data_IF_872182400531
#
_entry.id   IF_872182400531
#
_cell.length_a   1.000
_cell.length_b   1.000
_cell.length_c   1.000
_cell.angle_alpha   90.00
_cell.angle_beta   90.00
_cell.angle_gamma   90.00
#
_symmetry.space_group_name_H-M   'P 1'
#
loop_
_entity.id
_entity.type
_entity.pdbx_description
1 polymer ?
#
# COMPACT_ATOMS: atom_id res chain seq x y z
N UNK A 1 -67.77 22.94 20.46
CA UNK A 1 -67.36 21.96 19.19
C UNK A 1 -66.34 22.80 18.89
N UNK A 2 -64.58 22.30 19.70
CA UNK A 2 -63.72 22.72 19.31
C UNK A 2 -63.10 21.67 17.57
N UNK A 3 -62.46 23.11 16.71
CA UNK A 3 -62.00 22.47 15.68
C UNK A 3 -60.73 21.75 15.42
N UNK A 4 -60.13 20.82 14.67
CA UNK A 4 -58.99 20.01 14.74
C UNK A 4 -57.90 21.06 14.08
N UNK A 5 -56.61 20.85 14.84
CA UNK A 5 -55.46 21.51 13.82
C UNK A 5 -55.24 20.75 12.18
N UNK A 6 -54.95 22.04 11.53
CA UNK A 6 -54.41 21.60 10.07
C UNK A 6 -53.24 20.94 10.51
N UNK A 7 -52.59 20.10 10.14
CA UNK A 7 -51.24 19.13 10.05
C UNK A 7 -50.76 19.89 8.58
N UNK A 8 -49.58 20.59 8.67
CA UNK A 8 -48.99 21.49 7.42
C UNK A 8 -48.07 19.89 7.55
N UNK A 9 -47.76 19.59 5.89
CA UNK A 9 -46.96 19.05 5.39
C UNK A 9 -45.83 19.28 4.62
N UNK A 10 -44.70 19.57 5.93
CA UNK A 10 -43.53 20.37 5.38
C UNK A 10 -42.88 19.39 4.61
N UNK A 11 -42.95 19.07 2.87
CA UNK A 11 -41.92 18.32 1.88
C UNK A 11 -41.10 19.00 2.04
N UNK A 12 -39.81 18.37 2.38
CA UNK A 12 -38.46 18.56 2.25
C UNK A 12 -37.91 18.48 1.17
N UNK A 13 -37.98 19.37 -0.36
CA UNK A 13 -37.13 18.98 -1.37
C UNK A 13 -36.17 18.76 -0.93
N UNK A 14 -35.70 16.92 -1.42
CA UNK A 14 -34.45 17.09 -1.62
C UNK A 14 -33.85 17.62 -2.82
N UNK A 15 -33.01 18.04 -2.67
CA UNK A 15 -32.18 18.41 -3.60
C UNK A 15 -31.06 17.31 -4.15
N UNK A 16 -31.52 16.98 -5.93
CA UNK A 16 -30.83 16.26 -6.31
C UNK A 16 -29.18 15.92 -5.84
N UNK A 17 -28.60 15.39 -5.21
CA UNK A 17 -26.78 15.26 -5.26
C UNK A 17 -26.25 15.42 -6.32
N UNK A 18 -25.33 16.51 -6.72
CA UNK A 18 -24.90 16.73 -8.16
C UNK A 18 -23.81 15.70 -7.70
N UNK A 19 -23.71 15.00 -9.01
CA UNK A 19 -22.59 13.55 -9.01
C UNK A 19 -21.62 14.70 -8.96
N UNK A 20 -20.52 14.58 -8.29
CA UNK A 20 -19.19 15.06 -8.05
C UNK A 20 -18.53 14.41 -8.79
N UNK A 21 -17.76 15.49 -9.95
CA UNK A 21 -17.14 15.11 -10.81
C UNK A 21 -15.44 15.23 -10.26
N UNK A 22 -15.12 13.87 -10.51
CA UNK A 22 -13.40 14.04 -9.97
C UNK A 22 -12.60 14.32 -11.51
N UNK A 23 -13.10 15.45 -12.39
CA UNK A 23 -12.18 16.37 -13.42
C UNK A 23 -10.81 16.79 -13.66
N UNK A 24 -10.19 16.91 -12.15
CA UNK A 24 -8.69 17.60 -12.04
C UNK A 24 -8.35 16.15 -11.66
N UNK A 25 -8.77 15.22 -10.96
CA UNK A 25 -8.11 13.52 -11.46
C UNK A 25 -8.18 12.90 -12.83
N UNK A 26 -9.14 12.90 -13.23
CA UNK A 26 -9.42 11.94 -14.04
C UNK A 26 -8.97 12.94 -16.14
N UNK A 27 -8.77 13.99 -15.81
CA UNK A 27 -8.71 14.37 -17.00
C UNK A 27 -8.06 14.54 -17.96
N UNK A 28 -8.30 14.98 -19.07
CA UNK A 28 -6.67 14.57 -20.04
C UNK A 28 -5.19 14.82 -19.61
N UNK A 29 -4.75 13.63 -19.46
CA UNK A 29 -3.02 13.81 -19.07
C UNK A 29 -3.30 13.75 -18.19
N UNK A 30 -4.00 13.41 -17.56
CA UNK A 30 -3.70 12.84 -15.78
C UNK A 30 -2.59 11.66 -15.77
N UNK A 31 -2.17 11.04 -16.53
CA UNK A 31 -1.04 10.33 -16.42
C UNK A 31 -0.03 10.66 -16.79
N UNK A 32 0.83 11.95 -17.07
CA UNK A 32 1.39 13.08 -17.44
C UNK A 32 1.98 13.53 -16.44
N UNK A 33 1.23 13.98 -15.54
CA UNK A 33 1.18 14.34 -14.22
C UNK A 33 2.40 14.11 -13.19
N UNK A 34 2.97 15.12 -12.48
CA UNK A 34 3.71 14.49 -11.20
C UNK A 34 2.81 13.71 -10.30
N UNK A 35 3.93 13.03 -9.54
CA UNK A 35 2.77 11.93 -8.41
C UNK A 35 2.65 13.13 -7.58
N UNK A 36 3.11 14.38 -7.24
CA UNK A 36 2.55 15.16 -6.44
C UNK A 36 1.17 15.72 -6.41
N UNK A 37 0.81 16.31 -7.97
CA UNK A 37 0.05 16.72 -8.61
C UNK A 37 -1.22 16.03 -9.04
N UNK A 38 -0.44 14.80 -8.97
CA UNK A 38 -1.89 14.20 -9.10
C UNK A 38 -2.39 13.38 -8.14
N UNK A 39 -1.33 13.16 -6.90
CA UNK A 39 -1.73 12.92 -5.92
C UNK A 39 -2.88 13.85 -5.14
N UNK A 40 -2.64 15.19 -4.96
CA UNK A 40 -3.29 16.19 -4.92
C UNK A 40 -5.03 16.44 -5.42
N UNK A 41 -4.67 16.21 -6.54
CA UNK A 41 -5.58 16.60 -7.64
C UNK A 41 -7.25 15.22 -7.40
N UNK A 42 -6.51 14.23 -6.70
CA UNK A 42 -7.13 13.13 -6.78
C UNK A 42 -7.24 12.67 -5.36
N UNK A 43 -7.10 13.70 -4.39
CA UNK A 43 -7.05 13.66 -2.77
C UNK A 43 -9.06 13.43 -2.72
N UNK A 44 -9.60 14.43 -3.08
CA UNK A 44 -11.47 13.96 -3.23
C UNK A 44 -11.86 12.76 -3.49
N UNK A 45 -11.36 12.71 -4.61
CA UNK A 45 -11.94 10.93 -5.19
C UNK A 45 -11.24 9.92 -3.92
N UNK A 46 -10.40 9.79 -3.54
CA UNK A 46 -9.76 8.90 -2.50
C UNK A 46 -10.60 9.21 -1.62
N UNK A 47 -10.68 9.92 -0.94
CA UNK A 47 -10.83 10.01 0.67
C UNK A 47 -12.80 10.88 0.91
N UNK A 48 -13.21 11.12 -0.10
CA UNK A 48 -14.51 11.31 -0.34
C UNK A 48 -15.60 10.39 -1.58
N UNK A 49 -14.67 9.93 -2.67
CA UNK A 49 -15.43 8.92 -3.11
C UNK A 49 -15.78 7.83 -2.46
N UNK A 50 -16.88 7.50 -2.87
CA UNK A 50 -17.45 5.76 -2.83
C UNK A 50 -16.76 4.90 -3.48
N UNK A 51 -17.18 3.41 -2.78
CA UNK A 51 -15.72 2.63 -3.54
C UNK A 51 -15.47 2.42 -4.64
N UNK A 52 -16.64 2.50 -5.40
CA UNK A 52 -16.41 2.17 -6.90
C UNK A 52 -15.30 3.16 -7.50
N UNK A 53 -15.56 4.73 -6.88
CA UNK A 53 -14.49 5.57 -7.53
C UNK A 53 -12.94 5.45 -6.95
N UNK A 54 -12.90 5.12 -5.71
CA UNK A 54 -12.00 4.44 -5.07
C UNK A 54 -10.95 3.41 -6.11
N UNK A 55 -11.63 2.37 -6.45
CA UNK A 55 -11.48 1.19 -6.96
C UNK A 55 -10.92 1.97 -8.48
N UNK A 56 -11.46 2.74 -8.81
CA UNK A 56 -11.25 3.57 -10.58
C UNK A 56 -9.79 4.55 -10.54
N UNK A 57 -9.88 5.03 -9.05
CA UNK A 57 -8.43 5.66 -8.60
C UNK A 57 -7.25 4.62 -8.69
N UNK A 58 -7.85 3.37 -7.58
CA UNK A 58 -6.81 2.44 -7.38
C UNK A 58 -6.05 1.66 -8.95
N UNK A 59 -6.90 1.87 -9.70
CA UNK A 59 -6.51 1.25 -11.71
C UNK A 59 -5.51 2.51 -12.37
N UNK A 60 -5.70 3.92 -11.53
CA UNK A 60 -4.96 4.78 -12.23
C UNK A 60 -3.90 4.98 -11.50
N UNK A 61 -3.36 4.97 -10.42
CA UNK A 61 -2.43 4.17 -10.04
C UNK A 61 -1.58 3.14 -10.41
N UNK A 62 -2.59 2.07 -10.45
CA UNK A 62 -1.45 0.95 -11.07
C UNK A 62 -1.20 1.08 -12.63
N UNK A 63 -1.69 2.02 -13.50
CA UNK A 63 -1.47 2.15 -14.49
C UNK A 63 -0.57 3.02 -14.64
N UNK A 64 -0.40 4.11 -14.01
CA UNK A 64 0.65 5.34 -13.73
C UNK A 64 2.02 4.55 -13.64
N UNK A 65 2.25 3.71 -12.54
CA UNK A 65 3.43 3.30 -12.13
C UNK A 65 3.52 2.04 -12.64
N UNK A 66 2.82 1.61 -13.85
CA UNK A 66 2.93 0.13 -15.06
C UNK A 66 3.77 0.79 -16.43
N UNK A 67 3.77 2.91 -16.48
CA UNK A 67 4.12 3.10 -17.74
C UNK A 67 5.00 2.19 -18.12
N UNK A 68 5.29 2.53 -18.95
CA UNK A 68 6.72 1.08 -19.82
C UNK A 68 7.75 2.22 -19.95
N UNK A 69 9.22 1.96 -19.18
CA UNK A 69 10.77 2.56 -19.49
C UNK A 69 11.14 1.16 -20.82
N UNK A 70 11.97 1.77 -21.33
CA UNK A 70 13.02 1.17 -21.74
C UNK A 70 13.48 -0.21 -21.26
N UNK A 71 13.63 -1.51 -21.23
CA UNK A 71 14.52 -2.78 -20.83
C UNK A 71 15.75 -3.39 -21.71
N UNK A 72 16.51 -3.71 -21.51
CA UNK A 72 17.63 -4.55 -22.10
C UNK A 72 16.58 -5.73 -23.18
N UNK A 73 17.18 -5.70 -23.62
CA UNK A 73 16.48 -6.76 -24.88
C UNK A 73 16.72 -8.58 -24.58
N UNK A 74 15.23 -8.98 -24.07
CA UNK A 74 15.21 -10.24 -23.47
C UNK A 74 15.24 -9.68 -22.27
N UNK A 75 15.13 -8.88 -21.71
CA UNK A 75 15.20 -8.64 -19.97
C UNK A 75 13.40 -8.13 -19.40
N UNK A 76 13.28 -7.73 -20.51
CA UNK A 76 11.63 -7.42 -20.53
C UNK A 76 10.64 -7.87 -19.84
N UNK A 77 9.33 -7.64 -19.51
CA UNK A 77 8.27 -8.04 -19.47
C UNK A 77 8.12 -8.63 -20.73
N UNK A 78 7.87 -10.41 -20.22
CA UNK A 78 7.79 -11.83 -21.05
C UNK A 78 8.71 -12.00 -21.87
N UNK A 79 10.33 -11.25 -21.60
CA UNK A 79 11.37 -11.19 -22.80
C UNK A 79 11.43 -10.04 -23.39
N UNK A 80 10.15 -9.60 -23.46
CA UNK A 80 10.33 -8.21 -24.72
C UNK A 80 11.97 -7.05 -23.70
N UNK A 81 11.47 -5.72 -24.47
CA UNK A 81 12.61 -4.74 -24.54
C UNK A 81 11.67 -3.73 -23.68
N UNK A 82 10.26 -3.71 -22.89
CA UNK A 82 10.36 -2.99 -21.80
C UNK A 82 9.80 -3.48 -20.39
N UNK A 83 9.77 -2.43 -19.74
CA UNK A 83 9.64 -3.05 -18.02
C UNK A 83 8.63 -1.62 -17.28
N UNK A 84 7.57 -1.90 -16.35
CA UNK A 84 7.01 -1.15 -15.56
C UNK A 84 8.35 -0.23 -14.86
N UNK A 85 7.96 1.09 -14.93
CA UNK A 85 8.91 2.56 -14.64
C UNK A 85 9.28 2.10 -13.37
N UNK A 86 8.48 1.42 -12.43
CA UNK A 86 8.71 1.03 -10.77
C UNK A 86 9.93 0.00 -10.66
N UNK A 87 10.59 -0.28 -12.09
CA UNK A 87 11.73 -1.59 -11.87
C UNK A 87 12.50 -0.36 -12.05
N UNK A 88 12.64 0.75 -12.26
CA UNK A 88 13.71 1.81 -12.25
C UNK A 88 13.63 2.44 -10.51
N UNK A 89 12.75 2.46 -9.47
CA UNK A 89 12.81 3.04 -9.02
C UNK A 89 14.28 2.06 -7.39
N UNK A 90 14.54 3.15 -6.58
CA UNK A 90 15.34 2.44 -5.38
C UNK A 90 13.98 1.49 -4.50
N UNK A 91 15.26 0.29 -4.34
CA UNK A 91 14.54 -0.38 -3.52
C UNK A 91 15.32 0.08 -2.01
N UNK A 92 15.04 -1.49 -1.09
CA UNK A 92 15.23 -1.08 0.00
C UNK A 92 16.72 -0.91 0.04
N UNK A 93 17.59 -1.91 -0.53
CA UNK A 93 19.16 -1.76 -0.02
C UNK A 93 19.40 -0.44 -0.50
N UNK A 94 18.58 0.06 -1.90
CA UNK A 94 18.86 1.17 -2.60
C UNK A 94 19.15 2.08 -1.76
N UNK A 95 18.36 2.55 -0.99
CA UNK A 95 17.86 3.56 0.01
C UNK A 95 18.45 3.01 1.66
N UNK A 96 18.50 1.96 2.10
CA UNK A 96 19.13 1.66 3.36
C UNK A 96 20.27 1.18 3.59
N UNK A 97 20.91 0.42 2.48
CA UNK A 97 22.49 -0.18 2.76
C UNK A 97 23.32 0.63 1.91
N UNK A 98 23.27 1.82 1.46
CA UNK A 98 24.20 2.45 0.96
C UNK A 98 23.83 4.25 1.58
N UNK A 99 25.44 4.42 0.89
CA UNK A 99 25.64 6.08 1.31
C UNK A 99 25.45 6.75 0.15
N UNK A 100 25.52 5.86 -1.16
CA UNK A 100 25.64 6.92 -2.28
C UNK A 100 24.13 7.06 -2.65
N UNK A 101 23.71 8.33 -3.15
CA UNK A 101 22.79 8.86 -4.09
C UNK A 101 22.32 7.31 -5.10
N UNK A 102 20.87 7.45 -5.27
CA UNK A 102 20.46 6.37 -6.03
C UNK A 102 20.48 7.19 -7.62
N UNK A 103 20.74 6.78 -8.36
CA UNK A 103 20.72 7.32 -9.93
C UNK A 103 19.20 7.04 -10.48
N UNK A 104 18.34 8.14 -10.72
CA UNK A 104 17.12 8.28 -11.15
C UNK A 104 17.54 8.20 -12.56
N UNK A 105 17.88 7.24 -13.80
CA UNK A 105 17.72 7.59 -15.02
C UNK A 105 16.95 6.18 -15.71
N UNK A 106 15.94 6.34 -14.97
CA UNK A 106 14.98 5.42 -15.69
C UNK A 106 15.96 3.94 -16.47
N UNK A 107 17.17 3.45 -15.63
CA UNK A 107 17.73 1.83 -15.64
C UNK A 107 17.18 0.97 -15.29
N UNK A 108 16.29 0.11 -15.62
CA UNK A 108 15.78 -0.96 -14.44
C UNK A 108 16.87 -1.98 -14.01
N UNK A 109 16.71 -2.06 -13.07
CA UNK A 109 17.69 -3.11 -12.12
C UNK A 109 17.51 -4.45 -13.08
N UNK A 110 18.69 -4.92 -13.26
CA UNK A 110 19.19 -6.24 -13.75
C UNK A 110 18.98 -7.12 -12.73
N UNK A 111 18.85 -7.45 -11.37
CA UNK A 111 19.11 -8.03 -10.53
C UNK A 111 17.43 -7.95 -9.26
N UNK A 112 17.53 -9.12 -8.67
CA UNK A 112 16.29 -9.03 -8.28
C UNK A 112 16.76 -8.81 -6.69
N UNK A 113 16.32 -7.86 -5.87
CA UNK A 113 16.63 -7.33 -4.47
C UNK A 113 15.51 -7.35 -3.71
N UNK A 114 15.27 -9.18 -2.72
CA UNK A 114 14.40 -9.16 -2.05
C UNK A 114 14.47 -8.37 -0.63
N UNK A 115 13.08 -8.38 0.02
CA UNK A 115 13.72 -7.58 1.23
C UNK A 115 14.59 -8.48 2.27
N UNK A 116 15.14 -8.04 2.81
CA UNK A 116 16.49 -9.10 3.08
C UNK A 116 15.77 -9.88 5.01
N UNK A 117 14.50 -8.72 5.73
CA UNK A 117 13.97 -9.24 6.59
C UNK A 117 12.60 -9.79 6.43
N UNK A 118 12.42 -10.96 7.14
CA UNK A 118 10.99 -11.27 6.70
C UNK A 118 10.23 -11.17 7.98
N UNK A 119 8.96 -10.81 7.68
CA UNK A 119 8.06 -10.41 9.43
C UNK A 119 7.87 -11.57 10.13
N UNK A 120 7.52 -12.70 9.79
CA UNK A 120 7.89 -13.87 10.81
C UNK A 120 9.29 -14.09 11.41
N UNK A 121 10.51 -13.73 11.27
CA UNK A 121 11.79 -13.86 11.69
C UNK A 121 11.29 -13.03 12.88
N UNK A 122 11.09 -11.87 13.05
CA UNK A 122 10.98 -11.29 14.27
C UNK A 122 9.62 -10.62 14.95
N UNK A 123 8.64 -11.56 14.19
CA UNK A 123 7.51 -12.07 15.22
C UNK A 123 8.03 -12.93 16.08
N UNK A 124 8.26 -13.91 15.98
CA UNK A 124 8.72 -15.24 16.92
C UNK A 124 7.68 -16.31 16.65
N UNK A 125 7.22 -16.15 15.08
CA UNK A 125 6.39 -17.29 14.63
C UNK A 125 7.29 -17.77 13.18
N UNK A 126 7.05 -19.20 13.95
CA UNK A 126 7.24 -20.51 12.62
C UNK A 126 7.65 -20.43 11.46
N UNK A 127 8.25 -21.16 10.69
CA UNK A 127 9.36 -22.21 11.35
C UNK A 127 10.50 -21.61 9.67
N UNK A 128 11.66 -22.48 9.78
CA UNK A 128 13.04 -22.37 9.14
C UNK A 128 12.58 -23.61 7.71
N UNK A 129 11.89 -24.10 7.34
CA UNK A 129 12.14 -25.27 6.58
C UNK A 129 11.09 -24.47 5.67
N UNK A 130 11.47 -24.03 4.46
CA UNK A 130 11.32 -23.75 2.67
C UNK A 130 10.26 -24.49 2.28
N UNK A 131 9.35 -23.38 1.34
CA UNK A 131 10.15 -21.87 1.16
C UNK A 131 8.79 -21.23 0.94
N UNK A 132 9.33 -19.62 1.68
CA UNK A 132 8.52 -18.25 1.42
C UNK A 132 8.63 -18.04 0.27
N UNK A 133 8.10 -18.58 -0.74
CA UNK A 133 8.42 -18.02 -2.32
C UNK A 133 7.86 -17.08 -2.83
N UNK A 134 7.22 -16.11 -1.96
CA UNK A 134 7.46 -14.88 -2.32
C UNK A 134 8.61 -14.21 -1.86
N UNK A 135 9.36 -13.44 -3.27
CA UNK A 135 10.65 -12.91 -3.37
C UNK A 135 9.66 -11.51 -3.24
N UNK A 136 9.92 -10.80 -1.90
CA UNK A 136 8.96 -9.63 -1.57
C UNK A 136 10.11 -8.35 -1.98
N UNK A 137 9.60 -7.36 -2.87
CA UNK A 137 10.94 -6.55 -2.93
C UNK A 137 10.37 -4.40 -2.52
N UNK A 138 10.69 -4.45 -1.94
CA UNK A 138 10.13 -2.47 -2.16
C UNK A 138 10.68 -1.29 -2.56
N UNK A 139 10.15 -0.94 -3.03
CA UNK A 139 10.74 0.21 -4.04
C UNK A 139 9.57 1.50 -3.54
N UNK A 140 10.09 2.26 -3.97
CA UNK A 140 9.42 3.43 -3.61
C UNK A 140 10.07 4.69 -4.67
N UNK A 141 9.39 5.83 -5.10
CA UNK A 141 9.13 6.86 -6.03
C UNK A 141 9.94 7.94 -5.17
N UNK A 142 10.54 8.74 -6.14
CA UNK A 142 11.92 9.78 -5.80
C UNK A 142 11.29 10.99 -4.74
N UNK A 143 9.88 11.61 -5.04
CA UNK A 143 9.68 11.91 -3.53
C UNK A 143 9.85 11.64 -2.46
N UNK A 144 9.94 10.08 -2.03
CA UNK A 144 9.74 9.72 -1.35
C UNK A 144 11.20 9.57 -0.89
N UNK A 145 12.10 8.91 -1.90
CA UNK A 145 13.34 8.51 -1.50
C UNK A 145 14.41 9.76 -0.85
N UNK A 146 13.90 11.05 -2.18
CA UNK A 146 14.67 12.77 -1.82
C UNK A 146 13.92 12.67 -0.32
N UNK A 147 13.19 12.53 0.60
CA UNK A 147 12.83 13.31 1.67
C UNK A 147 13.12 12.37 2.77
N UNK A 148 13.73 10.94 2.50
CA UNK A 148 14.47 10.00 3.53
C UNK A 148 15.78 10.21 3.79
N UNK A 149 16.27 10.60 2.32
CA UNK A 149 18.02 10.88 2.06
C UNK A 149 18.03 12.08 2.92
N UNK A 150 16.96 13.52 2.65
CA UNK A 150 17.30 14.62 3.04
C UNK A 150 17.27 14.55 4.96
N UNK A 151 16.13 13.77 5.40
CA UNK A 151 15.23 13.78 6.48
C UNK A 151 16.67 13.33 7.02
N UNK A 152 17.55 11.98 6.77
CA UNK A 152 18.21 11.47 7.48
C UNK A 152 17.77 10.47 8.19
N UNK A 153 16.58 9.80 7.55
CA UNK A 153 15.75 8.78 7.98
C UNK A 153 16.07 7.34 7.42
N UNK A 154 17.32 7.19 7.16
CA UNK A 154 18.13 5.86 6.69
C UNK A 154 18.94 4.75 7.36
N UNK A 155 18.84 5.44 8.40
CA UNK A 155 19.77 4.70 9.55
C UNK A 155 18.66 4.54 11.11
N UNK A 156 18.92 3.39 11.53
CA UNK A 156 18.50 3.70 13.34
C UNK A 156 18.67 4.80 14.17
N UNK A 157 19.94 4.76 13.98
CA UNK A 157 21.14 6.40 14.44
C UNK A 157 20.54 7.43 13.82
N UNK A 158 20.44 7.51 12.80
CA UNK A 158 19.96 8.94 12.28
C UNK A 158 18.19 9.10 12.22
N UNK A 159 17.27 8.18 12.35
CA UNK A 159 16.37 8.49 12.79
C UNK A 159 16.06 8.89 14.39
N UNK A 160 17.08 8.52 15.12
CA UNK A 160 17.20 8.76 16.78
C UNK A 160 17.82 10.04 16.63
N UNK A 161 18.64 10.47 15.77
CA UNK A 161 18.58 11.88 15.85
C UNK A 161 17.37 12.94 14.39
N UNK A 162 16.91 12.37 14.07
CA UNK A 162 15.64 13.44 13.72
C UNK A 162 14.89 12.82 14.79
N UNK A 163 14.66 12.68 15.44
CA UNK A 163 13.77 12.97 16.56
C UNK A 163 13.66 13.28 17.81
N UNK A 164 15.22 14.15 17.82
CA UNK A 164 15.42 14.44 18.79
C UNK A 164 15.13 16.75 18.53
N UNK A 165 14.81 16.61 17.34
CA UNK A 165 15.02 18.12 16.39
C UNK A 165 13.31 17.95 15.75
N UNK A 166 12.97 16.90 15.65
CA UNK A 166 11.65 16.66 15.00
C UNK A 166 10.53 16.10 15.70
N UNK A 167 9.63 16.35 16.06
CA UNK A 167 8.45 15.63 16.25
C UNK A 167 7.57 14.05 15.74
N UNK A 168 7.89 14.36 14.33
CA UNK A 168 7.01 13.57 13.52
C UNK A 168 8.02 13.09 11.92
N UNK A 169 7.36 12.30 11.70
CA UNK A 169 7.56 11.92 10.02
C UNK A 169 6.43 12.25 9.42
N UNK A 170 6.42 13.33 8.12
CA UNK A 170 5.39 13.34 7.61
C UNK A 170 6.16 13.88 5.77
N UNK A 171 5.13 12.43 5.37
CA UNK A 171 6.28 12.37 4.16
C UNK A 171 5.40 13.24 2.66
N UNK A 172 5.85 13.85 2.07
CA UNK A 172 5.56 14.80 1.04
C UNK A 172 4.27 13.99 0.16
N UNK A 173 3.53 14.95 -0.39
CA UNK A 173 2.32 14.50 -0.88
C UNK A 173 2.54 14.11 -1.86
N UNK A 174 2.06 12.84 -2.84
CA UNK A 174 2.77 12.02 -4.10
C UNK A 174 4.16 11.16 -4.10
N UNK A 175 4.35 11.04 -2.85
CA UNK A 175 4.91 9.39 -1.87
C UNK A 175 4.50 8.84 -2.44
N UNK A 176 5.29 7.68 -3.30
CA UNK A 176 4.75 6.35 -3.49
C UNK A 176 5.47 5.14 -2.87
N UNK A 177 4.92 4.31 -2.24
CA UNK A 177 5.65 3.08 -2.16
C UNK A 177 5.27 1.84 -2.28
N UNK A 178 6.11 1.03 -3.07
CA UNK A 178 5.47 -0.27 -3.40
C UNK A 178 5.98 -1.24 -3.03
N UNK A 179 5.42 -2.36 -2.80
CA UNK A 179 5.23 -4.00 -2.06
C UNK A 179 5.22 -4.72 -3.32
N UNK A 180 6.14 -5.40 -4.17
CA UNK A 180 5.35 -6.54 -4.82
C UNK A 180 5.99 -7.86 -4.66
N UNK A 181 5.27 -8.79 -4.89
CA UNK A 181 5.25 -9.99 -4.46
C UNK A 181 5.86 -11.19 -6.36
N UNK A 182 7.17 -11.74 -5.85
CA UNK A 182 7.47 -12.32 -6.75
C UNK A 182 7.60 -14.05 -6.76
N UNK A 183 6.96 -14.64 -7.81
CA UNK A 183 8.00 -16.52 -7.17
C UNK A 183 8.70 -16.32 -8.34
N UNK A 184 9.48 -16.97 -8.16
CA UNK A 184 10.39 -17.34 -8.91
C UNK A 184 10.13 -18.49 -10.00
N UNK A 185 10.41 -18.73 -11.06
CA UNK A 185 10.01 -20.10 -12.33
C UNK A 185 11.27 -20.69 -11.70
N UNK A 186 11.40 -22.70 -11.88
CA UNK A 186 12.08 -23.42 -12.23
C UNK A 186 12.00 -23.70 -13.14
N UNK A 187 13.76 -24.27 -13.74
CA UNK A 187 13.95 -23.79 -15.19
C UNK A 187 12.72 -25.18 -16.34
N UNK A 188 12.13 -25.99 -15.57
CA UNK A 188 11.21 -26.85 -15.97
C UNK A 188 9.40 -26.72 -15.91
N UNK A 189 9.73 -25.04 -15.15
CA UNK A 189 8.31 -24.89 -14.81
C UNK A 189 7.89 -23.60 -15.96
N UNK A 190 6.03 -23.71 -15.97
CA UNK A 190 5.84 -22.33 -16.39
C UNK A 190 4.85 -21.26 -15.63
N UNK A 191 4.96 -19.96 -15.94
CA UNK A 191 3.98 -19.31 -15.33
C UNK A 191 2.44 -19.78 -15.62
N UNK A 192 1.80 -19.86 -14.19
CA UNK A 192 0.12 -19.71 -15.05
C UNK A 192 -0.18 -19.08 -16.21
N UNK A 193 -1.35 -19.56 -16.60
CA UNK A 193 -1.53 -18.34 -18.06
C UNK A 193 -1.89 -17.16 -17.45
N UNK A 194 -1.45 -15.98 -18.75
CA UNK A 194 -2.25 -14.90 -18.54
C UNK A 194 -0.84 -14.34 -17.50
N UNK A 195 -0.23 -14.79 -16.79
CA UNK A 195 0.46 -14.00 -15.87
C UNK A 195 2.05 -13.74 -16.28
N UNK A 196 2.02 -12.02 -16.08
CA UNK A 196 3.52 -11.54 -16.35
C UNK A 196 4.40 -11.88 -15.90
N UNK A 197 5.95 -11.91 -16.71
CA UNK A 197 6.83 -13.35 -15.98
C UNK A 197 7.78 -11.78 -16.15
N UNK A 198 9.08 -11.64 -15.60
CA UNK A 198 10.28 -10.96 -16.16
C UNK A 198 11.65 -11.56 -15.71
N UNK A 199 12.64 -11.32 -16.52
CA UNK A 199 13.92 -11.82 -16.84
C UNK A 199 14.97 -11.23 -15.79
N UNK A 200 15.34 -12.09 -14.38
CA UNK A 200 16.23 -10.98 -14.20
C UNK A 200 17.74 -11.97 -14.18
N UNK A 201 18.68 -11.54 -13.57
CA UNK A 201 20.47 -12.19 -13.35
C UNK A 201 20.26 -13.59 -12.49
N UNK A 202 19.19 -13.57 -12.22
CA UNK A 202 19.13 -14.59 -11.16
C UNK A 202 18.00 -15.76 -11.56
N UNK A 203 17.24 -15.40 -12.77
CA UNK A 203 16.16 -16.55 -13.28
C UNK A 203 15.18 -15.54 -13.66
N UNK A 204 14.05 -16.37 -13.85
CA UNK A 204 12.63 -15.96 -14.36
C UNK A 204 11.64 -15.88 -13.34
N UNK A 205 11.05 -14.77 -12.77
CA UNK A 205 9.71 -14.23 -11.93
C UNK A 205 8.66 -14.52 -12.69
N UNK A 206 7.98 -15.02 -12.28
CA UNK A 206 6.20 -14.43 -12.40
C UNK A 206 5.82 -13.32 -11.25
N UNK A 207 4.84 -12.41 -11.89
CA UNK A 207 4.52 -11.34 -10.97
C UNK A 207 3.09 -11.43 -10.26
N UNK A 208 3.36 -11.97 -8.77
CA UNK A 208 2.30 -12.51 -8.11
C UNK A 208 0.85 -11.10 -8.00
N UNK A 209 1.54 -9.90 -7.95
CA UNK A 209 0.91 -8.78 -7.46
C UNK A 209 1.87 -7.65 -6.70
N UNK A 210 0.85 -6.52 -6.33
CA UNK A 210 1.52 -5.56 -6.01
C UNK A 210 0.44 -4.77 -4.89
N UNK A 211 1.42 -4.58 -3.83
CA UNK A 211 0.70 -3.01 -2.61
C UNK A 211 1.39 -1.84 -3.22
N UNK A 212 0.39 -0.58 -3.27
CA UNK A 212 0.49 0.44 -3.51
C UNK A 212 -0.06 1.59 -2.56
N UNK A 213 0.99 2.13 -2.17
CA UNK A 213 0.48 2.97 -0.98
C UNK A 213 1.48 4.56 -1.09
N UNK A 214 -0.11 5.33 -1.57
CA UNK A 214 0.22 6.74 -1.72
C UNK A 214 -0.27 7.72 -0.99
N UNK A 215 0.68 8.94 -0.33
CA UNK A 215 0.19 10.04 0.42
C UNK A 215 -0.20 10.85 -0.58
N UNK A 216 -1.82 10.66 0.37
CA UNK A 216 -2.53 11.33 -0.55
C UNK A 216 -2.39 13.32 -0.20
N UNK A 217 -2.62 13.18 1.40
CA UNK A 217 -2.33 14.58 1.77
C UNK A 217 -1.57 14.61 3.43
N UNK A 218 -1.47 15.49 3.77
CA UNK A 218 -0.65 15.58 5.25
C UNK A 218 -2.11 15.66 5.92
N UNK A 219 -1.70 15.53 7.63
CA UNK A 219 -2.90 15.11 8.32
C UNK A 219 -2.50 17.03 9.04
N UNK A 220 -3.73 17.73 9.79
CA UNK A 220 -3.76 18.41 10.45
C UNK A 220 -2.71 17.97 11.88
N UNK A 221 -2.77 16.90 11.88
CA UNK A 221 -2.48 16.38 13.43
C UNK A 221 -1.39 15.27 13.03
N UNK A 222 -0.37 15.39 12.39
CA UNK A 222 0.27 13.95 12.02
C UNK A 222 0.58 12.67 13.50
N UNK A 223 0.72 13.29 14.68
CA UNK A 223 1.33 12.88 15.86
C UNK A 223 0.54 11.69 15.79
N UNK A 224 -0.78 12.55 15.86
CA UNK A 224 -2.42 11.02 16.15
C UNK A 224 -2.86 10.01 14.99
N UNK A 225 -1.55 10.13 14.49
CA UNK A 225 -2.00 9.00 13.21
C UNK A 225 -2.28 7.47 13.55
N UNK A 226 -2.04 6.92 14.36
CA UNK A 226 -2.06 5.67 15.10
C UNK A 226 -3.54 5.77 15.82
N UNK A 227 -4.27 6.51 16.14
CA UNK A 227 -5.53 7.31 16.76
C UNK A 227 -6.80 7.75 15.91
N UNK A 228 -6.07 8.30 14.46
CA UNK A 228 -6.86 8.68 13.58
C UNK A 228 -7.78 8.39 12.73
N UNK A 229 -8.68 8.71 12.15
CA UNK A 229 -9.53 7.66 11.10
C UNK A 229 -9.59 8.69 9.88
N UNK A 230 -8.79 9.96 10.29
CA UNK A 230 -8.43 11.12 9.57
C UNK A 230 -8.03 10.18 8.27
N UNK A 231 -7.87 10.21 6.77
CA UNK A 231 -7.12 9.56 5.79
C UNK A 231 -5.85 10.66 5.70
N UNK A 232 -4.52 9.67 5.21
CA UNK A 232 -3.75 10.61 4.44
C UNK A 232 -2.90 9.62 3.39
N UNK A 233 -2.87 8.56 3.56
CA UNK A 233 -2.43 7.38 2.67
C UNK A 233 -3.43 6.94 2.06
N UNK A 234 -3.11 6.37 0.85
CA UNK A 234 -4.21 6.11 0.24
C UNK A 234 -3.80 4.64 -0.33
N UNK A 235 -4.28 3.05 -0.18
CA UNK A 235 -3.46 2.13 0.36
C UNK A 235 -4.41 1.05 -1.08
N UNK A 236 -4.09 0.45 -1.89
CA UNK A 236 -4.83 -0.82 -2.91
C UNK A 236 -3.64 -1.71 -2.46
N UNK A 237 -4.01 -2.98 -3.54
CA UNK A 237 -3.19 -4.32 -3.08
C UNK A 237 -4.11 -5.37 -4.78
N UNK A 238 -3.19 -5.17 -5.42
CA UNK A 238 -3.26 -5.88 -7.09
C UNK A 238 -2.68 -7.22 -6.80
N UNK A 239 -3.46 -8.25 -7.41
CA UNK A 239 -2.91 -9.77 -7.06
C UNK A 239 -3.57 -10.23 -8.82
N UNK A 240 -2.51 -11.23 -8.75
CA UNK A 240 -3.11 -12.06 -10.24
C UNK A 240 -4.20 -12.59 -9.93
N UNK A 241 -5.42 -12.43 -10.83
CA UNK A 241 -6.41 -13.43 -10.95
C UNK A 241 -6.81 -14.90 -11.10
N UNK A 242 -4.97 -15.11 -11.90
CA UNK A 242 -5.37 -16.55 -11.22
C UNK A 242 -4.38 -17.42 -10.25
N UNK A 243 -3.92 -16.46 -9.22
CA UNK A 243 -3.12 -16.79 -8.03
C UNK A 243 -4.24 -17.94 -7.12
N UNK A 244 -3.76 -18.80 -6.63
CA UNK A 244 -4.74 -19.88 -6.17
C UNK A 244 -5.44 -19.78 -4.58
N UNK A 245 -6.71 -19.10 -4.75
CA UNK A 245 -7.25 -18.87 -3.85
C UNK A 245 -7.53 -17.23 -3.62
N UNK A 246 -7.36 -16.69 -4.14
CA UNK A 246 -7.49 -15.33 -4.62
C UNK A 246 -9.10 -14.28 -4.73
N UNK A 247 -10.11 -15.56 -5.36
CA UNK A 247 -11.33 -15.61 -5.77
C UNK A 247 -12.06 -15.91 -4.11
N UNK A 248 -11.59 -16.65 -3.64
CA UNK A 248 -12.07 -17.14 -1.98
C UNK A 248 -11.52 -15.61 -1.33
N UNK A 249 -10.57 -14.99 -1.06
CA UNK A 249 -10.43 -13.86 -0.29
C UNK A 249 -10.99 -12.78 -0.80
N UNK A 250 -10.91 -12.54 -1.60
CA UNK A 250 -11.97 -10.99 -2.37
C UNK A 250 -13.23 -11.34 -2.18
N UNK A 251 -14.05 -12.30 -2.00
CA UNK A 251 -15.30 -12.49 -1.96
C UNK A 251 -15.67 -13.01 -0.32
N UNK A 252 -15.03 -13.65 0.58
CA UNK A 252 -15.32 -13.50 2.02
C UNK A 252 -14.55 -12.52 3.10
N UNK A 253 -13.56 -12.28 2.56
CA UNK A 253 -12.77 -11.31 3.23
C UNK A 253 -12.71 -9.63 3.09
N UNK A 254 -12.84 -9.90 1.75
CA UNK A 254 -12.00 -8.18 1.48
C UNK A 254 -13.09 -7.13 1.79
N UNK A 255 -13.25 -5.86 2.52
CA UNK A 255 -14.31 -5.24 3.23
C UNK A 255 -14.47 -4.30 2.33
N UNK A 256 -13.41 -3.74 1.36
CA UNK A 256 -13.74 -2.48 0.73
C UNK A 256 -13.35 -2.73 -0.54
N UNK A 257 -13.98 -3.27 -1.43
CA UNK A 257 -13.76 -4.17 -2.92
C UNK A 257 -14.95 -3.63 -3.55
N UNK A 258 -14.62 -2.84 -4.65
CA UNK A 258 -15.92 -2.51 -5.29
C UNK A 258 -15.21 -2.94 -7.28
N UNK A 259 -15.27 -4.60 -7.61
CA UNK A 259 -14.81 -4.88 -8.72
C UNK A 259 -15.85 -3.78 -10.22
N UNK A 260 -14.38 -3.45 -10.90
CA UNK A 260 -14.86 -2.29 -11.92
C UNK A 260 -14.80 -3.67 -13.14
N UNK A 261 -16.07 -2.93 -14.49
CA UNK A 261 -16.33 -3.63 -15.66
C UNK A 261 -15.00 -3.88 -16.42
N UNK A 262 -14.29 -4.36 -16.83
CA UNK A 262 -12.91 -4.47 -17.91
C UNK A 262 -13.40 -3.84 -18.76
N UNK A 263 -14.03 -3.29 -20.07
CA UNK A 263 -14.28 -3.14 -21.31
C UNK A 263 -14.42 -1.73 -21.11
N UNK A 264 -15.20 -1.44 -20.27
CA UNK A 264 -15.68 -0.91 -20.32
C UNK A 264 -15.12 0.73 -19.27
N UNK A 265 -14.37 0.30 -17.73
CA UNK A 265 -14.05 1.11 -17.19
C UNK A 265 -12.34 0.85 -16.86
N UNK A 266 -12.00 -0.29 -16.92
CA UNK A 266 -10.52 -0.71 -16.78
C UNK A 266 -9.74 -0.61 -18.33
N UNK A 267 -9.80 -1.48 -19.41
CA UNK A 267 -9.53 -1.02 -20.51
C UNK A 267 -9.32 0.16 -21.11
N UNK A 268 -9.85 1.52 -20.98
CA UNK A 268 -9.58 2.90 -21.30
C UNK A 268 -8.62 3.43 -20.17
N UNK A 269 -8.62 3.09 -18.97
CA UNK A 269 -7.61 3.42 -18.30
C UNK A 269 -6.10 2.77 -18.47
N UNK A 270 -5.65 2.07 -19.29
CA UNK A 270 -4.98 0.73 -19.55
C UNK A 270 -4.30 1.67 -21.32
N UNK A 271 -5.18 1.96 -21.56
CA UNK A 271 -4.81 2.15 -23.02
C UNK A 271 -4.50 4.03 -22.77
N UNK A 272 -4.98 4.82 -22.14
CA UNK A 272 -4.66 6.40 -21.64
C UNK A 272 -2.91 5.92 -21.30
N UNK A 273 -3.24 4.99 -20.33
CA UNK A 273 -1.18 4.92 -19.68
C UNK A 273 -0.64 4.44 -20.67
N UNK A 274 -1.09 3.90 -22.09
CA UNK A 274 0.00 3.10 -22.69
C UNK A 274 0.56 2.05 -22.51
N UNK A 275 -0.63 0.97 -21.46
CA UNK A 275 -0.41 -0.24 -21.22
C UNK A 275 -1.30 -1.31 -21.59
N UNK A 276 -2.46 -1.04 -22.50
CA UNK A 276 -3.29 -2.21 -22.46
C UNK A 276 -2.75 -3.03 -24.03
N UNK A 277 -3.14 -4.39 -23.44
CA UNK A 277 -2.52 -5.09 -24.04
C UNK A 277 -1.11 -6.14 -23.79
N UNK A 278 -0.68 -5.45 -22.10
CA UNK A 278 0.68 -5.68 -22.01
C UNK A 278 0.63 -6.86 -21.13
N UNK A 279 -0.56 -7.65 -20.70
CA UNK A 279 -0.98 -8.80 -19.70
C UNK A 279 -1.54 -8.33 -18.16
N UNK A 280 -1.76 -6.74 -17.76
CA UNK A 280 -1.90 -6.26 -17.14
C UNK A 280 -3.54 -6.37 -16.55
N UNK A 281 -4.46 -6.19 -17.64
CA UNK A 281 -5.61 -7.22 -17.66
C UNK A 281 -5.98 -8.43 -16.57
N UNK A 282 -4.96 -9.35 -16.34
CA UNK A 282 -4.89 -10.51 -15.77
C UNK A 282 -4.51 -10.23 -13.91
N UNK A 283 -4.74 -9.11 -14.03
CA UNK A 283 -4.55 -8.50 -12.40
C UNK A 283 -5.94 -7.81 -12.01
N UNK A 284 -6.19 -7.64 -11.00
CA UNK A 284 -7.20 -7.00 -10.36
C UNK A 284 -7.16 -6.15 -8.66
N UNK A 285 -7.70 -5.57 -8.82
CA UNK A 285 -7.31 -5.11 -6.92
C UNK A 285 -8.05 -5.95 -6.05
N UNK A 286 -7.73 -6.31 -5.07
CA UNK A 286 -8.50 -6.98 -4.15
C UNK A 286 -9.26 -6.35 -3.16
N UNK A 287 -8.89 -4.86 -2.71
CA UNK A 287 -9.55 -3.91 -2.32
C UNK A 287 -8.99 -2.12 -2.30
N UNK A 288 -9.45 -1.51 -1.78
CA UNK A 288 -8.60 -0.09 -1.48
C UNK A 288 -8.67 0.21 0.20
N UNK A 289 -7.83 0.68 1.22
CA UNK A 289 -7.93 1.36 1.87
C UNK A 289 -7.28 2.73 2.32
N UNK A 290 -7.94 3.21 3.28
CA UNK A 290 -7.56 5.02 3.31
C UNK A 290 -7.71 5.12 4.66
N UNK A 291 -8.12 4.14 5.70
CA UNK A 291 -8.35 4.24 7.33
C UNK A 291 -8.37 3.15 8.07
N UNK A 292 -8.67 2.87 8.65
CA UNK A 292 -8.34 1.59 9.26
C UNK A 292 -9.73 0.60 9.74
N UNK A 293 -11.05 1.70 9.73
CA UNK A 293 -12.14 0.89 10.17
C UNK A 293 -13.03 1.49 8.85
N UNK A 294 -14.07 0.75 7.89
CA UNK A 294 -15.42 0.79 7.10
C UNK A 294 -15.28 1.99 6.79
N UNK A 295 -16.98 2.41 7.81
CA UNK A 295 -16.99 3.64 8.28
C UNK A 295 -16.29 4.87 8.90
N UNK A 296 -15.15 4.94 9.34
CA UNK A 296 -14.40 5.77 10.58
C UNK A 296 -14.88 5.87 11.61
N UNK A 297 -15.48 4.89 12.16
CA UNK A 297 -16.29 5.14 13.56
C UNK A 297 -15.50 4.07 14.47
N UNK A 298 -14.74 3.17 14.07
CA UNK A 298 -13.58 2.58 15.04
C UNK A 298 -14.67 1.22 15.29
N UNK A 299 -15.71 0.46 14.25
CA UNK A 299 -16.29 -0.48 14.93
C UNK A 299 -15.99 -1.60 14.14
N UNK A 300 -15.83 -1.68 12.47
CA UNK A 300 -15.33 -2.67 12.03
C UNK A 300 -14.31 -2.21 10.67
N UNK A 301 -13.24 -3.28 11.16
CA UNK A 301 -12.23 -3.18 11.03
C UNK A 301 -12.10 -3.35 9.27
N UNK A 302 -11.00 -2.42 8.32
CA UNK A 302 -10.77 -2.64 7.18
C UNK A 302 -9.87 -4.02 7.21
N UNK A 303 -10.57 -4.88 6.12
CA UNK A 303 -9.72 -6.17 5.70
C UNK A 303 -9.03 -5.88 4.39
N UNK A 304 -7.85 -5.70 4.07
CA UNK A 304 -7.27 -5.77 2.93
C UNK A 304 -5.95 -6.23 3.11
N UNK A 305 -5.16 -7.19 1.87
CA UNK A 305 -4.34 -7.74 1.70
C UNK A 305 -4.37 -9.07 0.74
N UNK A 306 -2.81 -9.31 0.75
CA UNK A 306 -2.79 -10.20 -0.76
C UNK A 306 -2.16 -12.09 0.00
N UNK A 307 -3.27 -13.05 -0.77
CA UNK A 307 -2.80 -13.81 -0.50
C UNK A 307 -1.47 -14.62 -0.22
N UNK A 308 -0.35 -14.53 -1.06
CA UNK A 308 0.83 -14.76 -1.07
C UNK A 308 1.90 -13.47 -0.05
N UNK A 309 1.12 -12.43 0.36
CA UNK A 309 2.19 -11.51 0.36
C UNK A 309 2.46 -10.77 2.20
N UNK A 310 1.42 -11.66 2.88
CA UNK A 310 1.54 -11.87 3.89
C UNK A 310 0.88 -13.05 4.75
N UNK A 311 2.47 -13.64 5.13
CA UNK A 311 2.65 -14.99 5.66
C UNK A 311 1.69 -15.15 6.91
N UNK A 312 1.10 -14.09 7.45
CA UNK A 312 0.69 -14.57 9.00
C UNK A 312 -1.36 -13.56 8.29
N UNK A 313 -1.31 -13.61 7.35
CA UNK A 313 -3.05 -13.16 7.03
C UNK A 313 -3.66 -14.37 6.74
N UNK A 314 -3.44 -15.30 6.72
CA UNK A 314 -4.54 -16.36 7.14
C UNK A 314 -4.20 -17.66 7.62
N UNK A 315 -5.13 -18.10 8.26
CA UNK A 315 -5.21 -19.46 9.00
C UNK A 315 -6.60 -20.69 8.37
N UNK A 316 -6.60 -21.71 9.29
CA UNK A 316 -5.08 -22.44 9.84
C UNK A 316 -3.92 -22.63 8.96
N UNK A 317 -4.03 -22.87 7.87
CA UNK A 317 -2.83 -22.98 7.13
C UNK A 317 -1.91 -21.90 5.60
N UNK A 318 -1.14 -21.33 6.19
CA UNK A 318 -0.95 -19.88 5.37
C UNK A 318 0.01 -20.38 3.65
N UNK A 319 -0.12 -21.64 3.77
CA UNK A 319 0.23 -22.18 1.69
C UNK A 319 -0.96 -22.35 1.37
N UNK A 320 -2.27 -22.22 1.71
CA UNK A 320 -3.60 -22.71 0.78
C UNK A 320 -4.70 -21.70 0.92
N UNK A 321 -4.39 -20.51 0.74
CA UNK A 321 -5.29 -19.34 1.04
C UNK A 321 -6.62 -19.71 0.24
N UNK A 322 -7.63 -20.83 -0.66
CA UNK A 322 -8.41 -21.32 -0.51
C UNK A 322 -9.69 -22.09 0.24
N UNK A 323 -8.38 -22.69 1.14
CA UNK A 323 -9.22 -23.01 2.57
C UNK A 323 -9.03 -22.16 3.69
N UNK A 324 -8.51 -21.03 3.91
CA UNK A 324 -8.90 -19.92 4.91
C UNK A 324 -10.25 -19.82 5.53
N UNK A 325 -9.99 -19.62 6.74
CA UNK A 325 -11.47 -19.43 7.97
C UNK A 325 -11.78 -18.08 8.09
N UNK A 326 -10.47 -17.49 8.37
CA UNK A 326 -9.99 -16.20 9.01
C UNK A 326 -9.13 -15.50 7.45
N UNK A 327 -9.39 -13.92 7.91
CA UNK A 327 -8.08 -13.93 7.12
C UNK A 327 -7.91 -12.25 8.34
N UNK A 328 -6.52 -11.57 8.37
CA UNK A 328 -5.97 -10.51 9.40
C UNK A 328 -4.95 -9.71 8.88
N UNK A 329 -5.08 -9.49 7.52
CA UNK A 329 -4.67 -8.06 7.12
C UNK A 329 -5.75 -6.82 7.16
N UNK A 330 -4.55 -6.30 7.84
CA UNK A 330 -4.86 -4.76 7.39
C UNK A 330 -3.98 -3.78 7.82
N UNK A 331 -3.36 -3.05 6.46
CA UNK A 331 -2.55 -2.73 5.62
C UNK A 331 -2.06 -1.28 6.84
N UNK A 332 -3.44 -0.14 6.85
CA UNK A 332 -2.56 0.93 7.97
C UNK A 332 -2.45 0.37 9.38
N UNK A 333 -3.37 -0.93 9.89
CA UNK A 333 -2.98 -1.19 10.95
C UNK A 333 -1.71 -2.10 11.28
N UNK A 334 -1.20 -2.68 10.34
CA UNK A 334 0.09 -3.24 10.15
C UNK A 334 1.06 -1.95 10.30
N UNK A 335 0.67 -1.03 9.34
CA UNK A 335 1.80 0.04 9.15
C UNK A 335 1.96 1.07 10.23
N UNK A 336 0.78 1.31 10.77
CA UNK A 336 0.49 1.97 12.27
C UNK A 336 1.99 0.98 13.68
N UNK A 337 1.92 0.29 13.17
CA UNK A 337 3.30 -0.08 13.90
C UNK A 337 4.56 0.20 13.65
N UNK A 338 4.99 0.55 12.30
CA UNK A 338 6.03 1.38 11.76
C UNK A 338 6.27 2.73 12.77
N UNK A 339 7.10 2.72 14.04
CA UNK A 339 7.16 3.92 15.06
C UNK A 339 8.19 3.62 15.78
N UNK A 340 8.83 4.79 16.47
CA UNK A 340 10.37 5.20 17.20
C UNK A 340 9.93 5.39 18.44
N UNK A 341 10.34 5.38 19.18
CA UNK A 341 10.39 5.96 20.98
C UNK A 341 11.63 6.44 21.08
N UNK A 342 11.50 7.87 21.22
CA UNK A 342 13.09 8.95 21.06
C UNK A 342 13.06 9.00 22.96
N UNK A 343 12.27 8.12 23.53
CA UNK A 343 12.80 8.13 24.78
C UNK A 343 13.56 6.96 25.64
N UNK A 344 13.49 5.60 24.98
CA UNK A 344 14.00 4.59 24.99
C UNK A 344 15.27 4.43 24.19
N UNK A 345 15.10 4.90 22.63
CA UNK A 345 15.76 4.61 21.40
C UNK A 345 15.34 3.08 21.11
N UNK A 346 14.28 2.89 20.98
CA UNK A 346 13.38 1.45 20.35
C UNK A 346 12.62 1.31 19.56
N UNK A 347 12.32 0.67 18.22
CA UNK A 347 11.65 0.65 17.41
C UNK A 347 10.34 0.11 17.87
N UNK A 348 8.85 0.02 17.86
CA UNK A 348 7.77 -0.93 18.36
C UNK A 348 8.36 -2.28 18.19
N UNK A 349 7.87 -3.64 19.12
CA UNK A 349 7.94 -4.46 18.96
C UNK A 349 6.42 -4.83 18.49
N UNK A 350 6.76 -5.65 17.06
CA UNK A 350 5.56 -5.60 16.20
C UNK A 350 4.39 -6.39 16.36
N UNK A 351 3.52 -5.87 16.47
CA UNK A 351 1.73 -6.57 16.90
C UNK A 351 1.31 -6.65 15.51
N UNK A 352 0.84 -7.81 15.68
CA UNK A 352 -0.53 -7.81 14.43
C UNK A 352 -2.05 -7.32 14.95
N UNK A 353 -2.07 -5.64 14.94
CA UNK A 353 -3.56 -5.74 15.25
C UNK A 353 -4.64 -5.10 13.99
N UNK A 354 -5.73 -5.19 14.12
CA UNK A 354 -6.65 -5.31 13.64
C UNK A 354 -7.73 -3.80 14.26
N UNK A 355 -7.51 -2.61 13.14
CA UNK A 355 -8.28 -1.42 13.46
C UNK A 355 -7.46 -0.24 13.89
N UNK A 356 -8.40 1.18 14.92
CA UNK A 356 -7.68 2.03 15.10
C UNK A 356 -7.57 1.36 16.51
N UNK A 357 -5.88 1.60 16.68
CA UNK A 357 -5.64 2.03 18.32
C UNK A 357 -6.69 2.63 19.44
N UNK A 358 -6.96 1.92 20.40
CA UNK A 358 -7.18 3.26 21.59
C UNK A 358 -6.49 4.28 21.75
N UNK A 359 -6.67 5.21 22.06
CA UNK A 359 -5.89 6.78 22.79
C UNK A 359 -5.26 6.38 24.06
N UNK A 360 -6.37 5.45 24.37
CA UNK A 360 -5.60 5.10 26.22
C UNK A 360 -4.07 4.19 26.22
N UNK A 361 -3.79 3.44 24.97
CA UNK A 361 -2.60 2.84 24.55
C UNK A 361 -1.39 3.89 24.53
N UNK A 362 -1.70 5.61 24.30
CA UNK A 362 -0.34 6.41 24.75
C UNK A 362 -0.64 7.39 26.30
N UNK A 363 -1.19 6.95 27.15
CA UNK A 363 -1.42 7.73 28.19
C UNK A 363 -0.89 6.77 29.24
N UNK A 364 -0.01 8.16 29.80
CA UNK A 364 0.82 8.21 30.96
C UNK A 364 -0.05 7.84 32.45
N UNK A 365 0.08 7.52 33.09
CA UNK A 365 -0.43 7.15 34.43
C UNK A 365 -0.15 8.31 35.47
N UNK A 366 -0.45 8.39 36.37
CA UNK A 366 -0.03 9.85 37.25
C UNK A 366 1.29 9.54 37.62
N UNK A 367 1.90 8.62 37.36
CA UNK A 367 3.45 8.45 37.62
C UNK A 367 4.15 8.73 36.53
N UNK A 368 3.88 9.26 35.40
CA UNK A 368 4.48 9.36 34.07
C UNK A 368 4.92 7.95 33.93
N UNK A 369 4.44 7.23 34.73
CA UNK A 369 4.96 4.74 34.45
C UNK A 369 4.25 5.22 32.68
N UNK A 370 4.63 3.99 32.00
CA UNK A 370 4.10 3.66 30.93
C UNK A 370 3.26 2.08 31.01
N UNK A 371 2.34 2.28 30.61
CA UNK A 371 1.47 0.95 31.07
C UNK A 371 0.89 0.17 29.80
N UNK A 372 0.84 1.19 28.32
CA UNK A 372 0.49 0.02 27.12
C UNK A 372 1.58 0.08 26.03
N UNK A 373 0.96 -0.98 25.11
CA UNK A 373 2.10 -1.10 23.67
C UNK A 373 2.56 -0.27 23.08
N UNK A 374 1.95 1.09 22.73
CA UNK A 374 2.45 2.19 22.10
C UNK A 374 2.77 3.48 22.60
N UNK A 375 3.02 3.53 24.16
CA UNK A 375 2.99 4.75 24.67
C UNK A 375 4.42 5.09 24.28
N UNK A 376 4.19 7.00 24.10
CA UNK A 376 5.53 7.30 23.72
C UNK A 376 6.44 6.79 22.33
N UNK A 377 6.03 6.29 21.80
CA UNK A 377 5.95 5.87 20.45
C UNK A 377 5.83 7.31 19.61
N UNK A 378 6.33 7.31 18.58
CA UNK A 378 6.04 8.17 17.58
C UNK A 378 5.68 7.43 16.24
N UNK A 379 4.85 7.86 15.34
CA UNK A 379 4.81 7.44 13.85
C UNK A 379 6.01 7.63 12.98
N UNK A 380 6.14 6.59 11.82
CA UNK A 380 7.10 7.17 10.38
C UNK A 380 6.24 7.04 9.52
N UNK A 381 4.89 8.15 9.38
CA UNK A 381 4.38 8.02 8.79
C UNK A 381 3.99 7.09 7.67
N UNK A 382 3.57 5.16 8.19
CA UNK A 382 3.54 4.60 7.65
C UNK A 382 4.18 4.17 6.65
N UNK A 383 5.52 4.21 6.95
CA UNK A 383 7.03 3.78 6.00
C UNK A 383 7.41 2.85 6.47
N UNK A 384 7.13 1.19 6.57
CA UNK A 384 7.73 0.14 7.11
C UNK A 384 9.08 0.33 6.82
N UNK A 385 9.76 0.09 5.68
CA UNK A 385 11.37 0.21 5.38
C UNK A 385 12.12 0.93 6.46
N UNK A 386 11.66 2.37 7.36
CA UNK A 386 12.16 3.16 8.02
C UNK A 386 12.36 2.44 9.51
N UNK A 387 11.35 1.54 9.86
CA UNK A 387 11.21 1.01 11.08
C UNK A 387 12.08 -0.40 11.00
N UNK A 388 12.15 -1.25 10.07
CA UNK A 388 12.65 -2.77 9.45
C UNK A 388 14.20 -3.08 9.05
N UNK A 389 14.44 -2.00 7.77
CA UNK A 389 15.28 -2.05 6.73
C UNK A 389 16.26 -0.89 6.97
N UNK A 390 16.00 0.37 8.00
CA UNK A 390 17.33 1.44 8.35
C UNK A 390 17.99 0.68 9.56
N UNK A 391 19.62 0.86 9.03
CA UNK A 391 20.90 0.06 9.67
C UNK A 391 21.14 0.51 11.13
#
# INVERSE_FOLDING_TARGET
>A
MPRPPLLALAACLALPAQAQTYADCEGPGWQEKSDAAFAADCVAMAFEGDLAHRQRLAWLFFARINQPIPAKAGTGIDGGDWVPQWLGWPTDPDTFATRLPFPFDNTPRATMKPSVEKKALEAGRITREDPDGSNEEVTRNRIAYDYLIEAGLTTKRDVDTFFKDKNMVDMPVGSVELKASWMRLEPDQQAPDGAITYTFTGGTYYFRGLHIMVKMQSLTNPEDIFYSEEPSWFWTTFEFNGDPGVDHIRETFITQRAPLDLETEIKPILAEAGIAGLGFESYAPNGTQIRFTVDGDGSEPVILGHSHMEDFAGGPNTAQPQYWTQFEASCHSCHATASYNPKTGLFFPFSVPKGVLSRTYNNVDTTQLAHYLSQGYRPLDFMWPIAFQAR
#
